data_IF_894264003770
#
_entry.id   IF_894264003770
#
_cell.length_a   1.000
_cell.length_b   1.000
_cell.length_c   1.000
_cell.angle_alpha   90.00
_cell.angle_beta   90.00
_cell.angle_gamma   90.00
#
_symmetry.space_group_name_H-M   'P 1'
#
loop_
_entity.id
_entity.type
_entity.pdbx_description
1 polymer ?
#
# COMPACT_ATOMS: atom_id res chain seq x y z
N UNK A 1 -8.33 12.69 -8.79
CA UNK A 1 -9.28 13.05 -8.32
C UNK A 1 -9.05 13.82 -7.09
N UNK A 2 -9.70 14.88 -6.29
CA UNK A 2 -9.67 15.80 -4.68
C UNK A 2 -9.27 14.57 -3.85
N UNK A 3 -8.07 14.23 -3.29
CA UNK A 3 -7.95 13.60 -2.07
C UNK A 3 -9.21 13.20 -1.13
N UNK A 4 -9.53 14.85 -1.01
CA UNK A 4 -10.65 15.37 0.11
C UNK A 4 -11.86 15.24 -0.08
N UNK A 5 -12.43 14.85 -1.70
CA UNK A 5 -13.38 14.76 -2.21
C UNK A 5 -13.73 13.01 -1.94
N UNK A 6 -12.39 12.54 -2.39
CA UNK A 6 -12.33 10.76 -2.35
C UNK A 6 -12.19 10.50 -0.46
N UNK A 7 -11.77 11.14 0.06
CA UNK A 7 -11.94 10.95 1.71
C UNK A 7 -13.32 11.17 2.08
N UNK A 8 -13.78 12.31 1.58
CA UNK A 8 -15.34 12.59 2.58
C UNK A 8 -16.32 11.43 1.69
N UNK A 9 -16.30 10.96 0.04
CA UNK A 9 -16.79 9.67 -0.15
C UNK A 9 -16.96 8.50 1.03
N UNK A 10 -15.55 7.82 1.35
CA UNK A 10 -15.54 7.00 1.78
C UNK A 10 -15.74 7.72 3.69
N UNK A 11 -16.06 8.55 4.03
CA UNK A 11 -16.51 8.75 5.43
C UNK A 11 -18.02 8.67 5.57
N UNK A 12 -18.63 8.94 3.85
CA UNK A 12 -19.96 8.91 3.75
C UNK A 12 -20.47 7.41 4.18
N UNK A 13 -19.49 6.58 3.70
CA UNK A 13 -20.12 5.39 3.36
C UNK A 13 -19.79 4.61 5.28
N UNK A 14 -19.46 5.28 6.20
CA UNK A 14 -19.75 4.37 7.25
C UNK A 14 -20.79 4.46 7.91
N UNK A 15 -21.90 5.06 7.06
CA UNK A 15 -23.75 4.77 7.17
C UNK A 15 -23.81 2.97 7.59
N UNK A 16 -23.36 2.62 6.34
CA UNK A 16 -23.43 1.30 5.72
C UNK A 16 -22.71 -0.02 6.58
N UNK A 17 -21.40 0.56 6.16
CA UNK A 17 -20.12 -0.13 6.62
C UNK A 17 -20.06 -0.52 7.81
N UNK A 18 -20.30 -1.69 8.45
CA UNK A 18 -20.29 -2.58 10.01
C UNK A 18 -19.06 -2.14 10.30
N UNK A 19 -19.03 -1.53 11.95
CA UNK A 19 -17.76 -0.51 12.07
C UNK A 19 -16.71 -1.84 12.73
N UNK A 20 -16.02 -1.61 12.93
CA UNK A 20 -14.11 -2.52 12.92
C UNK A 20 -14.36 -3.60 13.50
N UNK A 21 -14.77 -3.31 14.89
CA UNK A 21 -14.92 -3.89 16.51
C UNK A 21 -16.24 -5.04 15.83
N UNK A 22 -16.98 -4.55 14.34
CA UNK A 22 -18.02 -5.68 14.37
C UNK A 22 -18.11 -6.58 13.02
N UNK A 23 -16.82 -6.48 12.33
CA UNK A 23 -16.46 -7.41 11.16
C UNK A 23 -15.40 -8.61 11.75
N UNK A 24 -15.22 -8.71 12.95
CA UNK A 24 -14.18 -9.71 13.42
C UNK A 24 -15.28 -11.49 13.25
N UNK A 25 -16.37 -11.10 12.95
CA UNK A 25 -17.19 -12.29 13.04
C UNK A 25 -17.86 -12.39 10.98
N UNK A 26 -17.46 -11.51 10.36
CA UNK A 26 -17.84 -11.51 8.82
C UNK A 26 -16.72 -11.64 8.23
N UNK A 27 -17.05 -11.89 6.47
CA UNK A 27 -16.62 -12.19 5.48
C UNK A 27 -16.08 -11.12 4.86
N UNK A 28 -14.24 -10.93 4.39
CA UNK A 28 -13.79 -10.26 3.77
C UNK A 28 -14.61 -9.24 2.68
N UNK A 29 -15.42 -9.97 2.16
CA UNK A 29 -16.17 -8.97 1.06
C UNK A 29 -16.89 -7.87 1.49
N UNK A 30 -17.55 -8.11 2.94
CA UNK A 30 -18.29 -6.67 3.84
C UNK A 30 -17.69 -6.25 3.80
N UNK A 31 -16.35 -5.90 4.05
CA UNK A 31 -15.50 -4.71 4.71
C UNK A 31 -15.14 -3.96 3.45
N UNK A 32 -15.31 -4.58 2.24
CA UNK A 32 -15.03 -4.11 1.07
C UNK A 32 -15.18 -2.90 0.48
N UNK A 33 -15.60 -2.05 -0.41
CA UNK A 33 -15.96 -1.16 -1.55
C UNK A 33 -15.69 -1.31 -2.76
N UNK A 34 -16.93 -1.13 -3.25
CA UNK A 34 -16.73 -1.35 -4.73
C UNK A 34 -16.66 0.03 -5.66
N UNK A 35 -15.24 -0.07 -6.25
CA UNK A 35 -15.05 1.23 -6.76
C UNK A 35 -15.23 1.03 -8.54
N UNK A 36 -16.32 1.90 -9.44
CA UNK A 36 -16.43 1.48 -10.47
C UNK A 36 -15.82 2.82 -11.31
N UNK A 37 -14.96 3.13 -12.25
CA UNK A 37 -14.62 4.30 -13.06
C UNK A 37 -15.20 3.92 -14.46
N UNK A 38 -16.30 4.27 -14.99
CA UNK A 38 -16.20 4.40 -16.86
C UNK A 38 -16.52 5.25 -17.58
N UNK A 39 -15.17 5.97 -17.21
CA UNK A 39 -14.41 7.12 -18.48
C UNK A 39 -15.92 8.38 -17.91
N UNK A 40 -17.12 8.48 -17.35
CA UNK A 40 -17.66 9.17 -17.39
C UNK A 40 -18.38 9.71 -15.81
N UNK A 41 -17.97 8.78 -15.10
CA UNK A 41 -18.32 9.37 -13.55
C UNK A 41 -17.51 8.04 -12.65
N UNK A 42 -16.57 8.65 -11.72
CA UNK A 42 -16.35 7.21 -10.76
C UNK A 42 -17.62 7.47 -9.69
N UNK A 43 -17.57 5.89 -9.32
CA UNK A 43 -18.96 5.27 -8.48
C UNK A 43 -18.56 4.49 -7.39
N UNK A 44 -18.31 4.90 -6.20
CA UNK A 44 -18.19 4.00 -4.87
C UNK A 44 -18.79 3.60 -4.35
N UNK A 45 -19.64 2.38 -4.27
CA UNK A 45 -20.42 1.71 -3.59
C UNK A 45 -20.15 0.63 -2.66
N UNK A 46 -21.16 0.74 -1.70
CA UNK A 46 -20.56 0.06 0.09
C UNK A 46 -22.64 -0.80 0.16
N UNK A 47 -21.82 -2.09 -0.07
CA UNK A 47 -23.11 -3.07 0.88
C UNK A 47 -22.74 -4.26 2.07
N UNK A 48 -24.04 -3.77 2.77
CA UNK A 48 -24.03 -4.40 4.38
C UNK A 48 -24.99 -5.74 4.07
N UNK A 49 -24.96 -6.81 5.46
CA UNK A 49 -25.53 -7.76 5.52
C UNK A 49 -26.60 -7.49 5.53
N UNK A 50 -27.83 -6.42 5.82
CA UNK A 50 -28.90 -5.85 5.62
C UNK A 50 -29.59 -5.93 4.72
N UNK A 51 -28.76 -5.91 3.23
CA UNK A 51 -28.94 -6.24 2.01
C UNK A 51 -28.77 -4.42 2.04
N UNK A 52 -28.60 -3.81 2.49
CA UNK A 52 -28.76 -1.75 2.21
C UNK A 52 -27.40 -1.56 1.04
N UNK A 53 -27.55 -0.61 0.07
CA UNK A 53 -26.47 -0.28 -0.82
C UNK A 53 -26.31 1.48 -0.27
N UNK A 54 -25.30 1.83 -0.37
CA UNK A 54 -25.03 3.10 0.15
C UNK A 54 -24.05 3.26 -1.52
N UNK A 55 -24.58 4.27 -2.64
CA UNK A 55 -23.71 4.57 -4.06
C UNK A 55 -23.08 6.25 -3.17
N UNK A 56 -22.23 6.35 -3.77
CA UNK A 56 -21.63 7.93 -4.18
C UNK A 56 -21.13 8.02 -5.26
N UNK A 57 -21.30 9.17 -6.04
CA UNK A 57 -20.74 9.08 -7.29
C UNK A 57 -19.43 10.77 -7.38
N UNK A 58 -18.15 10.68 -8.13
CA UNK A 58 -17.22 11.44 -7.99
C UNK A 58 -17.60 11.59 -9.60
N UNK A 59 -16.55 12.69 -9.65
CA UNK A 59 -16.11 13.26 -11.21
C UNK A 59 -15.31 11.92 -11.51
N UNK A 60 -15.05 12.26 -12.75
CA UNK A 60 -14.87 11.05 -14.04
C UNK A 60 -13.39 10.53 -13.98
N UNK A 61 -12.76 9.74 -13.56
CA UNK A 61 -11.86 9.59 -13.79
C UNK A 61 -11.83 8.88 -15.37
N UNK A 62 -10.09 9.42 -16.15
CA UNK A 62 -9.93 8.82 -17.69
C UNK A 62 -9.98 7.46 -17.78
N UNK A 63 -9.66 6.43 -16.78
CA UNK A 63 -9.82 5.34 -16.71
C UNK A 63 -11.26 4.65 -16.68
N UNK A 64 -10.96 3.37 -17.27
CA UNK A 64 -12.17 2.75 -17.11
C UNK A 64 -11.59 1.16 -16.13
N UNK A 65 -11.98 1.07 -15.11
CA UNK A 65 -11.91 0.16 -14.40
C UNK A 65 -12.92 -0.76 -13.30
N UNK A 66 -13.52 -1.63 -12.87
CA UNK A 66 -13.90 -1.87 -11.55
C UNK A 66 -12.81 -2.76 -10.73
N UNK A 67 -13.05 -2.83 -9.58
CA UNK A 67 -12.20 -3.10 -8.35
C UNK A 67 -12.73 -3.25 -7.21
N UNK A 68 -12.51 -4.27 -6.02
CA UNK A 68 -12.64 -3.77 -4.55
C UNK A 68 -11.88 -3.27 -4.03
N UNK A 69 -11.97 -2.87 -2.98
CA UNK A 69 -10.76 -2.35 -1.96
C UNK A 69 -11.51 -2.57 -0.40
N UNK A 70 -10.64 -2.42 0.40
CA UNK A 70 -10.42 -2.95 1.27
C UNK A 70 -10.91 -1.26 2.67
N UNK A 71 -12.19 -1.29 2.74
CA UNK A 71 -12.54 -0.22 3.62
C UNK A 71 -12.23 0.53 4.47
N UNK A 72 -11.96 -0.18 5.55
CA UNK A 72 -11.10 0.66 6.56
C UNK A 72 -9.81 0.50 6.13
N UNK A 73 -8.65 0.06 5.50
CA UNK A 73 -7.49 0.36 5.00
C UNK A 73 -7.66 1.69 4.33
N UNK A 74 -8.09 1.56 3.29
CA UNK A 74 -8.07 2.87 2.13
C UNK A 74 -9.14 4.26 2.93
N UNK A 75 -9.89 4.14 3.93
CA UNK A 75 -10.12 4.88 4.91
C UNK A 75 -8.99 5.85 5.53
N UNK A 76 -8.12 5.06 6.59
CA UNK A 76 -7.45 5.38 7.46
C UNK A 76 -6.13 6.08 6.33
N UNK A 77 -6.24 5.07 5.40
CA UNK A 77 -4.92 5.57 4.31
C UNK A 77 -5.11 7.36 3.82
N UNK A 78 -6.89 7.17 3.31
CA UNK A 78 -6.99 8.40 2.70
C UNK A 78 -7.46 9.59 3.77
N UNK A 79 -7.53 9.39 4.59
CA UNK A 79 -7.56 10.57 6.19
C UNK A 79 -6.43 11.00 6.22
N UNK A 80 -5.08 10.28 6.52
CA UNK A 80 -4.05 10.71 6.81
C UNK A 80 -3.89 11.43 5.27
N UNK A 81 -3.67 11.20 4.31
CA UNK A 81 -3.20 11.35 2.64
C UNK A 81 -4.32 12.49 2.47
N UNK A 82 -5.37 12.90 2.38
CA UNK A 82 -6.42 14.20 2.02
C UNK A 82 -5.89 15.15 2.32
N UNK A 83 -4.75 15.00 3.58
CA UNK A 83 -4.24 16.64 4.03
C UNK A 83 -2.96 17.06 3.82
N UNK A 84 -2.31 16.23 2.71
CA UNK A 84 -0.70 16.06 2.56
C UNK A 84 -0.72 16.36 1.21
N UNK A 85 -2.32 15.66 0.33
CA UNK A 85 -1.73 15.83 -1.22
C UNK A 85 -3.95 16.43 -1.54
N UNK A 86 -3.37 17.10 -2.74
CA UNK A 86 -4.51 17.55 -2.78
C UNK A 86 -5.37 16.86 -4.28
N UNK A 87 -4.75 15.72 -4.98
CA UNK A 87 -5.01 14.69 -5.68
C UNK A 87 -4.53 13.38 -5.56
N UNK A 88 -5.16 12.92 -6.05
CA UNK A 88 -4.92 11.07 -6.02
C UNK A 88 -5.94 10.64 -7.15
N UNK A 89 -4.51 9.64 -7.89
CA UNK A 89 -5.51 9.05 -8.49
C UNK A 89 -5.47 7.32 -8.25
N UNK A 90 -6.48 6.60 -8.82
CA UNK A 90 -6.92 4.98 -8.32
C UNK A 90 -6.57 4.49 -10.00
N UNK A 91 -5.85 3.58 -9.46
CA UNK A 91 -5.70 2.50 -11.17
C UNK A 91 -5.92 1.04 -10.72
N UNK A 92 -6.60 0.18 -11.24
CA UNK A 92 -7.08 -0.97 -10.68
C UNK A 92 -5.74 -1.46 -11.33
N UNK A 93 -4.88 -2.60 -10.72
CA UNK A 93 -3.94 -3.11 -11.11
C UNK A 93 -3.76 -4.86 -11.11
N UNK A 94 -3.30 -5.79 -11.29
CA UNK A 94 -3.50 -7.33 -11.25
C UNK A 94 -3.72 -7.35 -10.29
N UNK A 95 -3.19 -7.16 -8.72
CA UNK A 95 -3.14 -7.46 -7.59
C UNK A 95 -4.16 -6.76 -6.95
N UNK A 96 -4.59 -6.26 -7.09
CA UNK A 96 -5.17 -5.06 -6.24
C UNK A 96 -5.59 -3.64 -7.17
N UNK A 97 -5.84 -2.53 -6.21
CA UNK A 97 -5.72 -1.01 -6.36
C UNK A 97 -4.45 -0.57 -5.80
N UNK A 98 -3.83 0.69 -7.03
CA UNK A 98 -3.12 1.07 -6.60
C UNK A 98 -3.54 2.93 -6.57
N UNK A 99 -3.25 3.66 -5.28
CA UNK A 99 -3.66 5.31 -5.56
C UNK A 99 -2.23 5.75 -5.55
N UNK A 100 -2.18 6.27 -6.26
CA UNK A 100 -1.25 7.19 -6.63
C UNK A 100 -0.90 9.10 -6.49
N UNK A 101 -0.16 9.88 -6.01
CA UNK A 101 -0.35 11.28 -5.76
C UNK A 101 1.11 11.65 -6.43
N UNK A 102 1.59 12.72 -6.34
CA UNK A 102 2.76 13.36 -7.20
C UNK A 102 3.68 12.54 -6.12
N UNK A 103 3.50 12.96 -5.06
CA UNK A 103 4.64 12.26 -3.95
C UNK A 103 4.47 11.11 -3.21
N UNK A 104 3.98 9.87 -3.89
CA UNK A 104 3.59 8.74 -2.88
C UNK A 104 2.60 7.85 -4.44
N UNK A 105 2.82 6.31 -3.56
CA UNK A 105 2.42 5.44 -4.63
C UNK A 105 2.05 4.45 -3.54
N UNK A 106 0.60 3.87 -3.19
CA UNK A 106 0.26 2.81 -2.11
C UNK A 106 -0.27 2.16 -2.81
N UNK A 107 -0.25 0.66 -2.58
CA UNK A 107 -0.97 -0.37 -2.84
C UNK A 107 -2.07 -1.11 -2.22
N UNK A 108 -3.09 -1.24 -2.54
CA UNK A 108 -4.25 -2.18 -1.28
C UNK A 108 -4.05 -3.83 -2.43
N UNK A 109 -4.04 -4.80 -1.64
CA UNK A 109 -4.55 -6.16 -2.01
C UNK A 109 -6.23 -6.18 -2.34
N UNK A 110 -6.44 -6.60 -3.27
CA UNK A 110 -7.72 -6.39 -3.15
C UNK A 110 -8.86 -7.39 -3.58
N UNK A 111 -9.72 -8.01 -3.45
CA UNK A 111 -10.27 -9.52 -3.31
C UNK A 111 -10.99 -9.10 -4.95
N UNK A 112 -11.03 -10.34 -5.60
CA UNK A 112 -11.83 -10.24 -6.86
C UNK A 112 -13.44 -10.01 -6.66
N UNK A 113 -13.70 -9.41 -8.14
CA UNK A 113 -14.73 -8.32 -7.82
C UNK A 113 -16.60 -9.26 -7.46
N UNK A 114 -15.88 -10.58 -8.41
CA UNK A 114 -17.13 -11.80 -8.14
C UNK A 114 -17.48 -12.15 -7.37
N UNK A 115 -17.13 -12.06 -6.06
CA UNK A 115 -17.44 -12.39 -4.67
C UNK A 115 -18.46 -10.80 -4.42
N UNK A 116 -18.36 -10.14 -4.91
CA UNK A 116 -19.24 -8.94 -4.15
C UNK A 116 -20.87 -9.01 -5.09
N UNK A 117 -21.87 -8.89 -4.50
CA UNK A 117 -23.07 -8.66 -4.73
C UNK A 117 -23.55 -7.60 -5.81
N UNK A 118 -24.17 -8.08 -6.89
CA UNK A 118 -24.61 -7.05 -8.41
C UNK A 118 -25.34 -5.91 -7.49
N UNK A 119 -25.28 -4.71 -7.59
CA UNK A 119 -25.93 -3.42 -7.09
C UNK A 119 -27.52 -4.14 -7.81
N UNK A 120 -28.75 -3.33 -7.12
CA UNK A 120 -29.85 -4.13 -7.68
C UNK A 120 -30.53 -3.07 -8.98
N UNK A 121 -29.76 -2.10 -9.14
CA UNK A 121 -29.77 -0.95 -10.06
C UNK A 121 -28.96 -1.26 -11.84
N UNK A 122 -27.58 -2.11 -11.29
CA UNK A 122 -27.15 -2.74 -12.57
C UNK A 122 -27.64 -3.35 -13.14
N UNK A 123 -29.27 -3.66 -13.06
CA UNK A 123 -29.86 -4.40 -13.94
C UNK A 123 -30.32 -3.95 -15.42
N UNK A 124 -28.83 -3.89 -16.19
CA UNK A 124 -28.44 -4.04 -17.51
C UNK A 124 -28.77 -2.56 -18.57
N UNK A 125 -27.34 -1.84 -18.53
CA UNK A 125 -27.54 -1.99 -20.25
C UNK A 125 -26.91 -3.37 -20.58
N UNK A 126 -27.21 -3.36 -21.60
CA UNK A 126 -27.06 -4.91 -22.59
C UNK A 126 -25.88 -5.68 -22.23
N UNK A 127 -25.95 -6.37 -21.28
CA UNK A 127 -24.25 -7.76 -21.57
C UNK A 127 -24.69 -8.06 -23.11
N UNK A 128 -23.57 -7.52 -23.91
CA UNK A 128 -23.78 -7.88 -25.06
C UNK A 128 -23.54 -9.89 -24.84
N UNK A 129 -24.64 -10.34 -25.45
CA UNK A 129 -24.63 -12.03 -25.03
C UNK A 129 -23.08 -12.36 -25.71
N UNK A 130 -22.26 -13.15 -25.30
CA UNK A 130 -21.60 -13.86 -26.21
C UNK A 130 -22.26 -14.28 -27.40
N UNK A 131 -21.40 -14.22 -28.85
CA UNK A 131 -21.63 -14.60 -29.50
C UNK A 131 -21.75 -16.11 -29.40
N UNK A 132 -22.87 -17.10 -30.36
CA UNK A 132 -23.16 -18.01 -30.67
C UNK A 132 -21.54 -19.20 -30.87
N UNK A 133 -21.28 -19.93 -30.15
CA UNK A 133 -19.82 -20.30 -30.63
C UNK A 133 -19.66 -20.96 -31.86
N UNK A 134 -18.69 -20.72 -33.03
CA UNK A 134 -18.56 -21.23 -34.31
C UNK A 134 -18.04 -22.69 -33.83
N UNK A 135 -18.82 -23.81 -34.08
CA UNK A 135 -18.11 -25.11 -34.30
C UNK A 135 -17.09 -24.76 -35.52
N UNK A 136 -16.13 -25.37 -35.28
CA UNK A 136 -14.92 -25.85 -36.07
C UNK A 136 -14.06 -24.62 -36.92
N UNK A 137 -13.70 -23.92 -36.42
CA UNK A 137 -12.33 -22.43 -37.31
C UNK A 137 -11.21 -22.14 -36.39
N UNK A 138 -10.38 -22.85 -36.64
CA UNK A 138 -9.12 -22.57 -36.27
C UNK A 138 -8.58 -21.22 -36.99
N UNK A 139 -8.71 -20.05 -36.07
CA UNK A 139 -8.29 -18.60 -36.82
C UNK A 139 -8.12 -17.63 -35.76
N UNK A 140 -6.83 -17.17 -35.30
CA UNK A 140 -5.92 -16.39 -34.44
C UNK A 140 -7.16 -14.81 -34.01
N UNK A 141 -6.97 -14.52 -32.67
CA UNK A 141 -7.41 -13.86 -31.73
C UNK A 141 -6.47 -12.50 -32.61
N UNK A 142 -7.24 -11.79 -33.24
CA UNK A 142 -6.91 -10.22 -33.25
C UNK A 142 -8.03 -9.31 -33.11
N UNK A 143 -8.75 -8.43 -32.17
CA UNK A 143 -9.54 -7.55 -32.25
C UNK A 143 -8.84 -6.62 -31.36
N UNK A 144 -9.74 -5.02 -31.66
CA UNK A 144 -8.82 -4.06 -31.64
C UNK A 144 -8.89 -3.01 -31.00
N UNK A 145 -7.16 -2.11 -30.90
CA UNK A 145 -7.45 -0.64 -30.07
C UNK A 145 -8.00 0.07 -30.46
N UNK A 146 -9.00 0.26 -30.10
CA UNK A 146 -9.76 1.24 -30.28
C UNK A 146 -8.86 2.78 -30.63
N UNK A 147 -8.06 3.56 -31.11
CA UNK A 147 -7.24 5.20 -31.28
C UNK A 147 -8.24 6.04 -31.48
N UNK A 148 -7.93 6.67 -30.44
CA UNK A 148 -8.94 7.95 -31.19
C UNK A 148 -8.07 9.00 -31.90
N UNK A 149 -8.10 9.53 -32.80
CA UNK A 149 -7.27 10.37 -34.29
C UNK A 149 -7.19 11.98 -33.52
N UNK A 150 -5.92 12.52 -33.52
CA UNK A 150 -5.55 13.64 -34.07
C UNK A 150 -4.15 13.07 -34.49
N UNK A 151 -3.89 13.77 -35.92
CA UNK A 151 -2.40 13.53 -36.35
C UNK A 151 -2.08 12.47 -37.37
N UNK A 152 -1.92 13.02 -38.93
CA UNK A 152 -0.82 12.58 -39.68
C UNK A 152 -1.39 10.79 -40.53
N UNK A 153 -1.78 11.58 -41.65
CA UNK A 153 -2.12 10.13 -42.75
C UNK A 153 -0.48 9.32 -42.89
N UNK A 154 -0.63 8.50 -42.45
CA UNK A 154 1.02 7.77 -42.68
C UNK A 154 0.71 6.33 -43.92
N UNK A 155 0.84 6.32 -45.21
CA UNK A 155 0.27 5.07 -46.02
C UNK A 155 1.06 4.00 -45.44
N UNK A 156 0.66 2.17 -45.82
CA UNK A 156 1.04 1.33 -45.08
C UNK A 156 2.54 1.07 -45.85
N UNK A 157 3.60 1.17 -45.29
CA UNK A 157 4.84 0.45 -45.31
C UNK A 157 5.07 -0.37 -44.22
N UNK A 158 4.96 -1.77 -44.60
CA UNK A 158 5.34 -2.91 -44.07
C UNK A 158 5.57 -3.04 -43.00
N UNK A 159 4.89 -4.58 -42.91
CA UNK A 159 4.27 -5.30 -41.34
C UNK A 159 5.68 -5.69 -40.28
N UNK A 160 6.16 -5.46 -40.69
CA UNK A 160 7.73 -5.79 -40.19
C UNK A 160 8.04 -4.53 -39.12
N UNK A 161 7.96 -3.29 -39.27
CA UNK A 161 7.94 -2.52 -38.67
C UNK A 161 6.84 -2.10 -37.94
N UNK A 162 5.41 -2.59 -37.88
CA UNK A 162 4.81 -2.45 -36.80
C UNK A 162 4.98 -3.65 -35.71
N UNK A 163 5.93 -4.96 -36.04
CA UNK A 163 5.84 -6.14 -35.75
C UNK A 163 7.51 -6.10 -34.98
N UNK A 164 8.26 -5.39 -35.36
CA UNK A 164 9.16 -4.91 -34.56
C UNK A 164 9.02 -3.81 -33.13
N UNK A 165 7.88 -2.79 -33.48
CA UNK A 165 7.60 -2.11 -32.49
C UNK A 165 6.54 -2.62 -31.35
N UNK A 166 5.77 -3.88 -31.85
CA UNK A 166 5.22 -4.84 -30.65
C UNK A 166 6.33 -5.31 -29.98
N UNK A 167 7.35 -6.15 -30.80
CA UNK A 167 8.00 -6.49 -29.78
C UNK A 167 8.95 -5.85 -29.16
N UNK A 168 9.35 -4.47 -29.58
CA UNK A 168 9.99 -3.70 -28.45
C UNK A 168 9.05 -3.43 -27.28
N UNK A 169 7.72 -2.85 -27.74
CA UNK A 169 6.43 -2.85 -26.42
C UNK A 169 6.26 -3.94 -25.67
N UNK A 170 6.64 -5.19 -26.32
CA UNK A 170 6.25 -6.82 -25.53
C UNK A 170 7.35 -6.49 -24.61
N UNK A 171 8.63 -5.92 -24.90
CA UNK A 171 9.59 -6.44 -24.11
C UNK A 171 9.15 -5.51 -23.05
N UNK A 172 9.12 -4.43 -23.54
CA UNK A 172 8.49 -3.06 -22.17
C UNK A 172 7.11 -3.77 -21.07
N UNK A 173 6.58 -5.13 -21.70
CA UNK A 173 5.33 -4.94 -20.88
C UNK A 173 5.89 -5.69 -19.22
N UNK A 174 6.22 -5.39 -18.36
CA UNK A 174 6.64 -5.51 -17.38
C UNK A 174 5.11 -6.70 -16.97
N UNK A 175 5.94 -8.04 -16.78
CA UNK A 175 5.31 -9.08 -16.38
C UNK A 175 4.38 -8.99 -15.16
N UNK A 176 3.03 -9.53 -15.03
CA UNK A 176 2.08 -9.16 -13.76
C UNK A 176 3.86 -10.00 -12.66
N UNK A 177 3.47 -8.89 -11.77
CA UNK A 177 4.39 -9.04 -10.49
C UNK A 177 4.17 -10.65 -9.94
N UNK A 178 5.48 -11.43 -10.20
CA UNK A 178 5.49 -12.71 -9.40
C UNK A 178 4.62 -12.34 -7.42
N UNK A 179 3.54 -13.07 -6.76
CA UNK A 179 3.68 -13.04 -5.69
C UNK A 179 4.96 -12.96 -5.24
N UNK A 180 5.52 -12.26 -4.64
CA UNK A 180 6.88 -11.39 -4.18
C UNK A 180 7.23 -12.96 -3.10
N UNK A 181 7.71 -13.99 -3.22
CA UNK A 181 8.03 -14.97 -2.51
C UNK A 181 9.59 -14.42 -1.78
N UNK A 182 8.95 -13.92 -0.44
CA UNK A 182 9.80 -14.00 0.43
C UNK A 182 11.07 -15.40 1.03
N UNK A 183 11.86 -15.02 1.11
CA UNK A 183 12.33 -16.25 1.24
C UNK A 183 12.58 -16.33 3.17
N UNK A 184 13.17 -17.14 3.96
CA UNK A 184 13.18 -17.18 5.07
C UNK A 184 14.41 -16.03 5.34
N UNK A 185 15.54 -16.47 5.37
CA UNK A 185 17.00 -15.42 4.63
C UNK A 185 16.25 -14.15 4.92
N UNK A 186 15.14 -13.75 4.06
CA UNK A 186 14.87 -12.29 4.30
C UNK A 186 13.65 -11.44 5.41
N UNK A 187 13.40 -12.82 5.85
CA UNK A 187 13.11 -12.71 7.01
C UNK A 187 13.63 -12.57 8.41
N UNK A 188 14.82 -13.27 7.75
CA UNK A 188 15.66 -13.27 9.48
C UNK A 188 16.49 -11.74 9.19
N UNK A 189 17.23 -11.65 7.81
CA UNK A 189 17.64 -10.14 7.89
C UNK A 189 16.94 -9.08 7.78
N UNK A 190 15.65 -9.14 7.86
CA UNK A 190 14.67 -8.11 8.28
C UNK A 190 15.25 -7.35 9.46
N UNK A 191 14.61 -6.04 9.85
CA UNK A 191 15.51 -4.91 11.03
C UNK A 191 13.93 -4.18 11.18
N UNK A 192 13.30 -4.50 13.17
CA UNK A 192 12.52 -3.03 12.62
C UNK A 192 12.80 -1.95 13.45
N UNK A 193 12.44 -0.75 13.14
CA UNK A 193 12.17 0.42 13.58
C UNK A 193 11.16 0.66 14.55
N UNK A 194 11.43 1.14 16.05
CA UNK A 194 10.48 1.58 16.78
C UNK A 194 10.55 3.03 16.59
N UNK A 195 9.50 3.70 16.45
CA UNK A 195 9.16 5.14 16.28
C UNK A 195 7.71 5.43 17.27
N UNK A 196 7.53 6.65 17.65
CA UNK A 196 6.40 7.08 18.08
C UNK A 196 4.93 6.54 17.19
N UNK A 197 4.26 6.19 17.89
CA UNK A 197 2.85 5.85 17.31
C UNK A 197 2.25 6.72 15.93
N UNK A 198 2.53 8.20 16.15
CA UNK A 198 2.45 9.36 15.10
C UNK A 198 2.90 8.96 14.22
N UNK A 199 4.17 8.89 14.56
CA UNK A 199 5.36 8.99 13.46
C UNK A 199 5.37 7.56 12.48
N UNK A 200 5.19 6.28 13.10
CA UNK A 200 5.24 4.66 13.03
C UNK A 200 3.77 4.86 11.56
N UNK A 201 2.74 6.14 12.03
CA UNK A 201 1.55 5.83 11.15
C UNK A 201 1.88 6.24 10.26
N UNK A 202 2.87 7.21 10.31
CA UNK A 202 2.99 8.66 9.06
C UNK A 202 3.52 7.59 8.25
N UNK A 203 4.67 6.61 8.60
CA UNK A 203 5.52 6.16 7.73
C UNK A 203 5.23 4.75 7.23
N UNK A 204 4.13 4.27 7.46
CA UNK A 204 3.07 3.07 6.94
C UNK A 204 2.31 3.68 6.07
N UNK A 205 1.80 5.20 6.02
CA UNK A 205 1.07 5.13 5.29
C UNK A 205 1.84 6.35 4.07
N UNK A 206 2.67 6.45 3.65
CA UNK A 206 3.22 7.01 2.68
C UNK A 206 3.73 8.19 3.21
N UNK A 207 3.41 8.78 4.05
CA UNK A 207 3.37 10.58 4.68
C UNK A 207 4.71 10.95 4.57
N UNK A 208 5.70 9.80 4.82
CA UNK A 208 7.15 10.03 5.01
C UNK A 208 7.87 8.97 4.61
N UNK A 209 8.49 9.79 3.65
CA UNK A 209 9.29 8.48 2.73
C UNK A 209 10.81 8.30 2.96
N UNK A 210 11.37 9.04 4.34
CA UNK A 210 12.65 8.78 4.84
C UNK A 210 12.41 9.06 6.85
N UNK A 211 13.16 8.11 7.01
CA UNK A 211 13.31 7.65 8.83
C UNK A 211 14.61 9.07 8.96
N UNK A 212 15.00 9.54 9.64
CA UNK A 212 16.03 10.42 9.96
C UNK A 212 16.92 9.48 11.41
N UNK A 213 17.73 9.50 11.26
CA UNK A 213 18.21 9.01 12.40
C UNK A 213 20.08 9.29 12.79
N UNK A 214 19.99 9.30 14.41
CA UNK A 214 21.41 9.97 14.78
C UNK A 214 22.52 8.40 15.07
N UNK A 215 22.18 7.94 15.01
CA UNK A 215 23.31 6.40 15.28
C UNK A 215 23.79 6.08 14.15
N UNK A 216 25.16 5.30 13.92
CA UNK A 216 25.67 4.42 12.66
C UNK A 216 24.58 3.41 11.91
N UNK A 217 23.75 3.45 11.23
CA UNK A 217 22.96 2.28 10.45
C UNK A 217 23.55 1.70 9.06
N UNK A 218 24.91 1.89 8.64
CA UNK A 218 25.61 1.21 7.42
C UNK A 218 25.73 0.00 7.14
N UNK A 219 25.54 -0.52 8.33
CA UNK A 219 25.36 -2.03 8.72
C UNK A 219 24.32 -2.68 8.03
N UNK A 220 22.84 -2.02 8.12
CA UNK A 220 22.06 -2.48 8.06
C UNK A 220 21.76 -3.25 6.31
N UNK A 221 22.27 -4.57 6.34
CA UNK A 221 21.61 -5.58 4.91
C UNK A 221 20.31 -5.65 4.68
N UNK A 222 19.54 -5.21 5.66
CA UNK A 222 17.82 -5.89 5.84
C UNK A 222 17.40 -5.16 4.68
N UNK A 223 16.52 -5.56 3.76
CA UNK A 223 15.89 -5.27 2.84
C UNK A 223 14.46 -4.83 3.08
N UNK A 224 14.04 -5.34 4.30
CA UNK A 224 12.81 -4.83 4.88
C UNK A 224 12.95 -4.00 6.33
N UNK A 225 12.27 -3.20 6.53
CA UNK A 225 12.31 -2.47 7.71
C UNK A 225 10.48 -2.49 8.45
N UNK A 226 10.25 -3.09 9.23
CA UNK A 226 9.34 -3.12 10.03
C UNK A 226 9.07 -2.09 10.83
N UNK A 227 8.13 -1.74 10.76
CA UNK A 227 7.60 -0.52 11.67
C UNK A 227 6.61 -0.67 12.77
N UNK A 228 7.70 -0.44 13.89
CA UNK A 228 7.24 -0.88 15.17
C UNK A 228 6.61 0.93 16.22
N UNK A 229 5.35 1.07 16.49
CA UNK A 229 4.96 1.98 17.42
C UNK A 229 5.13 1.57 18.89
N UNK A 230 6.17 2.35 19.74
CA UNK A 230 6.81 2.26 20.72
C UNK A 230 5.43 2.79 22.14
N UNK A 231 6.33 2.31 22.92
CA UNK A 231 5.32 3.22 24.18
C UNK A 231 6.09 3.96 24.42
N UNK A 232 5.18 5.03 25.10
CA UNK A 232 5.58 6.45 24.92
C UNK A 232 4.66 7.11 26.54
N UNK A 233 5.19 8.00 27.07
CA UNK A 233 4.76 8.21 28.19
C UNK A 233 5.24 9.72 28.82
N UNK A 234 4.74 10.31 29.62
CA UNK A 234 5.26 12.21 30.24
C UNK A 234 4.66 12.63 28.17
N UNK A 235 5.51 13.62 28.47
CA UNK A 235 5.83 14.58 27.36
C UNK A 235 5.48 13.86 25.77
N UNK A 236 5.81 12.90 25.97
CA UNK A 236 6.34 12.29 24.84
C UNK A 236 4.64 11.92 24.24
N UNK A 237 3.85 11.12 25.30
CA UNK A 237 2.39 11.06 25.29
C UNK A 237 1.71 11.99 24.90
N UNK A 238 2.06 13.26 25.38
CA UNK A 238 0.91 14.20 25.09
C UNK A 238 1.43 14.64 23.91
N UNK A 239 2.60 14.73 22.96
CA UNK A 239 3.46 15.03 22.07
C UNK A 239 2.70 14.25 20.43
N UNK A 240 2.80 12.74 21.15
CA UNK A 240 1.60 11.29 20.14
C UNK A 240 0.46 11.99 20.41
N UNK A 241 -0.17 12.08 21.28
CA UNK A 241 -1.75 12.53 21.05
C UNK A 241 -2.18 13.76 20.53
N UNK A 242 -1.18 14.70 20.34
CA UNK A 242 -1.46 15.92 19.73
C UNK A 242 -1.26 15.40 18.26
N UNK A 243 0.04 14.84 17.78
CA UNK A 243 0.50 14.32 16.39
C UNK A 243 -0.81 13.47 15.55
N UNK A 244 -1.54 12.35 16.82
CA UNK A 244 -2.34 11.71 16.40
C UNK A 244 -3.81 12.64 16.40
N UNK A 245 -4.30 13.71 17.16
CA UNK A 245 -5.26 14.31 16.93
C UNK A 245 -4.86 15.19 15.61
N UNK A 246 -3.62 15.90 15.29
CA UNK A 246 -2.85 16.10 14.32
C UNK A 246 -4.18 15.21 12.95
N UNK A 247 -3.79 14.15 12.96
CA UNK A 247 -3.85 13.14 11.90
C UNK A 247 -4.96 13.30 11.37
N UNK A 248 -5.81 13.04 13.02
CA UNK A 248 -7.08 12.55 12.93
C UNK A 248 -7.20 11.27 13.13
N UNK A 249 -6.36 10.92 14.41
CA UNK A 249 -6.58 9.06 14.40
C UNK A 249 -6.64 8.94 15.30
N UNK A 250 -7.13 7.68 15.74
CA UNK A 250 -7.51 7.51 17.08
C UNK A 250 -6.63 5.95 17.35
N UNK A 251 -6.05 6.13 18.83
CA UNK A 251 -5.34 5.69 19.59
C UNK A 251 -5.49 4.15 18.85
N UNK A 252 -6.32 3.54 18.37
CA UNK A 252 -6.62 2.44 18.06
C UNK A 252 -6.19 1.78 16.72
N UNK A 253 -5.84 2.72 16.01
CA UNK A 253 -5.35 2.69 14.84
C UNK A 253 -3.62 3.28 14.76
N UNK A 254 -3.16 3.39 15.62
CA UNK A 254 -1.45 3.20 16.33
C UNK A 254 -1.35 2.69 17.38
N UNK A 255 -1.65 1.95 17.61
CA UNK A 255 -1.95 1.13 19.15
C UNK A 255 -0.10 1.26 19.65
N UNK A 256 0.15 1.81 20.77
CA UNK A 256 1.19 1.31 21.23
C UNK A 256 1.83 -0.11 21.60
N UNK A 257 3.37 -0.46 21.58
CA UNK A 257 3.84 -1.46 21.46
C UNK A 257 3.00 -2.78 20.65
N UNK A 258 3.52 -2.08 19.61
CA UNK A 258 2.26 -3.05 17.94
C UNK A 258 3.26 -2.77 16.42
N UNK A 259 3.68 -3.95 16.10
CA UNK A 259 3.85 -3.37 14.80
C UNK A 259 2.20 -2.76 13.99
N UNK A 260 2.84 -2.05 13.39
CA UNK A 260 1.62 -1.61 12.31
C UNK A 260 2.05 -1.54 10.48
N UNK A 261 2.97 -2.18 10.20
CA UNK A 261 3.35 -2.49 8.88
C UNK A 261 4.63 -2.89 8.69
N UNK A 262 5.12 -2.66 7.27
CA UNK A 262 6.80 -2.85 6.94
C UNK A 262 6.95 -1.80 5.87
N UNK A 263 8.14 -1.53 4.97
CA UNK A 263 8.54 -0.98 4.10
C UNK A 263 9.92 -1.65 3.83
N UNK A 264 10.06 -1.30 2.59
CA UNK A 264 11.90 -1.62 1.41
C UNK A 264 12.04 -0.50 1.66
N UNK A 265 13.41 -1.13 2.57
CA UNK A 265 14.60 0.12 2.47
C UNK A 265 15.12 0.27 1.08
N UNK A 266 14.81 1.29 0.36
CA UNK A 266 15.29 1.64 -1.08
C UNK A 266 16.72 2.12 -0.77
N UNK A 267 17.45 3.04 0.38
CA UNK A 267 18.74 3.38 0.53
C UNK A 267 18.94 4.07 1.74
N UNK A 268 20.36 3.76 2.44
CA UNK A 268 20.36 3.93 3.52
C UNK A 268 21.54 5.30 3.61
N UNK A 269 21.84 6.30 3.78
CA UNK A 269 22.91 7.45 3.72
C UNK A 269 22.80 8.03 4.51
N UNK A 270 24.43 8.50 5.03
CA UNK A 270 24.39 9.79 5.65
C UNK A 270 24.84 10.86 5.21
N UNK A 271 23.80 11.73 5.57
CA UNK A 271 23.16 13.61 5.33
C UNK A 271 24.67 14.54 5.76
N UNK A 272 24.81 14.91 4.17
CA UNK A 272 25.72 16.85 4.80
C UNK A 272 24.47 17.55 4.73
N UNK A 273 24.58 18.43 4.83
CA UNK A 273 23.79 19.59 4.44
C UNK A 273 23.68 20.08 3.04
N UNK A 274 24.27 19.88 2.37
CA UNK A 274 24.47 19.77 0.93
C UNK A 274 23.36 19.03 0.16
N UNK A 275 23.60 17.88 0.59
CA UNK A 275 22.70 16.40 0.32
C UNK A 275 21.44 16.73 0.86
N UNK A 276 21.64 16.73 1.89
CA UNK A 276 20.05 16.97 2.28
C UNK A 276 19.14 17.79 1.90
N UNK A 277 19.97 19.20 1.67
CA UNK A 277 18.82 20.51 0.89
C UNK A 277 18.64 19.92 -0.27
N UNK A 278 19.35 18.84 -1.27
CA UNK A 278 19.56 18.43 -2.81
C UNK A 278 18.17 17.55 -2.51
N UNK A 279 18.05 16.62 -1.48
CA UNK A 279 17.08 15.58 -1.74
C UNK A 279 15.70 16.55 -1.24
N UNK A 280 15.70 17.16 -0.13
CA UNK A 280 14.52 18.28 0.18
C UNK A 280 13.90 18.80 -1.19
N UNK A 281 14.71 19.39 -2.03
CA UNK A 281 14.26 20.06 -3.09
C UNK A 281 14.07 19.18 -4.50
N UNK A 282 14.71 18.16 -4.65
CA UNK A 282 14.36 16.85 -5.31
C UNK A 282 13.43 15.80 -4.69
N UNK A 283 12.42 16.27 -3.42
CA UNK A 283 11.39 15.94 -2.93
C UNK A 283 11.28 14.08 -2.17
N UNK A 284 12.81 13.97 -1.76
CA UNK A 284 12.61 12.82 -1.79
C UNK A 284 12.59 12.19 -0.10
N UNK A 285 12.80 13.73 0.62
CA UNK A 285 12.22 13.65 1.85
C UNK A 285 11.10 14.98 2.32
N UNK A 286 10.30 14.34 2.99
CA UNK A 286 9.33 15.55 3.25
C UNK A 286 9.69 16.50 4.48
N UNK A 287 10.96 16.71 5.46
CA UNK A 287 11.22 17.25 6.53
C UNK A 287 11.67 18.83 5.74
N UNK A 288 10.79 19.79 6.30
CA UNK A 288 11.14 21.24 5.45
C UNK A 288 12.14 22.06 6.69
N UNK A 289 12.75 21.23 7.97
CA UNK A 289 13.36 21.86 8.32
C UNK A 289 15.26 21.63 8.26
N UNK A 290 15.81 22.44 8.63
CA UNK A 290 17.54 22.13 8.60
C UNK A 290 17.85 20.91 8.91
N UNK A 291 19.11 20.12 8.28
CA UNK A 291 19.66 19.51 8.88
C UNK A 291 20.62 19.16 10.42
N UNK A 292 20.96 20.80 10.85
CA UNK A 292 21.16 21.58 12.10
C UNK A 292 20.56 21.15 12.61
N UNK A 293 18.85 21.61 12.61
CA UNK A 293 17.88 21.46 13.18
C UNK A 293 17.04 19.77 13.97
N UNK A 294 17.29 18.83 12.98
CA UNK A 294 17.23 17.20 12.97
C UNK A 294 18.46 16.90 14.16
N UNK A 295 19.73 17.45 13.60
CA UNK A 295 20.99 17.01 14.25
C UNK A 295 20.87 17.19 15.43
N UNK A 296 20.16 18.40 16.02
CA UNK A 296 20.22 19.12 17.61
C UNK A 296 19.01 18.27 18.10
N UNK A 297 17.73 18.05 17.32
CA UNK A 297 17.21 17.06 18.38
C UNK A 297 17.35 15.54 18.55
N UNK A 298 18.45 15.12 17.83
CA UNK A 298 19.24 14.18 17.99
C UNK A 298 20.23 13.96 18.89
N UNK A 299 20.82 14.86 19.37
CA UNK A 299 22.25 14.99 20.24
C UNK A 299 23.11 15.29 19.81
N UNK A 300 22.87 16.55 18.68
CA UNK A 300 24.25 16.91 17.85
C UNK A 300 25.30 15.72 17.24
N UNK A 301 24.59 14.63 16.91
CA UNK A 301 25.29 13.50 16.49
C UNK A 301 24.97 13.74 14.98
N UNK A 302 25.86 12.76 13.94
CA UNK A 302 25.54 12.38 12.73
C UNK A 302 23.95 11.89 12.24
N UNK A 303 23.70 12.48 11.13
CA UNK A 303 22.49 11.86 10.71
C UNK A 303 22.57 11.45 9.91
N UNK A 304 21.77 10.15 9.71
CA UNK A 304 21.68 9.08 8.97
C UNK A 304 20.17 9.32 8.40
N UNK A 305 19.80 8.61 6.77
CA UNK A 305 18.70 8.96 6.63
C UNK A 305 18.15 7.17 6.04
N UNK A 306 16.95 6.21 6.70
CA UNK A 306 16.81 5.44 5.77
C UNK A 306 15.22 5.84 4.83
N UNK A 307 15.90 5.81 3.59
CA UNK A 307 14.87 5.87 2.56
C UNK A 307 14.00 4.91 2.13
N UNK A 308 12.45 4.99 2.27
CA UNK A 308 11.97 4.10 2.46
C UNK A 308 11.17 4.25 1.15
N UNK A 309 10.44 2.54 0.80
CA UNK A 309 9.52 2.23 -0.74
C UNK A 309 8.65 1.64 -0.21
N UNK A 310 7.64 1.93 -1.16
CA UNK A 310 6.29 0.99 -0.65
C UNK A 310 6.27 0.53 0.27
N UNK A 311 5.51 1.15 1.33
CA UNK A 311 5.04 0.77 2.82
C UNK A 311 3.77 0.37 2.36
N UNK A 312 3.72 -0.40 3.53
CA UNK A 312 2.68 -1.22 3.94
C UNK A 312 1.99 -1.77 5.09
N UNK A 313 0.75 -0.75 5.43
CA UNK A 313 -0.10 -1.13 6.52
C UNK A 313 -1.03 -2.38 6.82
N UNK A 314 -0.83 -2.59 7.96
CA UNK A 314 -1.33 -4.15 8.41
C UNK A 314 -3.22 -3.62 8.74
N UNK A 315 -3.78 -4.18 8.20
CA UNK A 315 -5.39 -4.29 8.82
C UNK A 315 -5.91 -4.38 9.73
N UNK A 316 -4.63 -5.60 10.88
CA UNK A 316 -4.64 -5.74 12.31
C UNK A 316 -3.02 -5.20 12.77
N UNK A 317 -3.08 -4.23 13.85
CA UNK A 317 -1.61 -3.84 14.45
C UNK A 317 -1.01 -5.42 15.28
N UNK A 318 0.25 -5.59 14.83
CA UNK A 318 0.42 -7.22 15.61
C UNK A 318 1.07 -6.81 17.10
N UNK A 319 0.51 -6.64 17.87
CA UNK A 319 0.91 -6.62 19.72
C UNK A 319 2.41 -7.53 19.98
N UNK A 320 3.14 -6.54 20.48
CA UNK A 320 4.20 -7.36 21.22
C UNK A 320 4.22 -7.27 22.61
N UNK A 321 4.33 -8.45 23.35
CA UNK A 321 4.23 -8.94 24.71
C UNK A 321 4.74 -8.30 25.26
N UNK A 322 6.63 -7.52 24.97
CA UNK A 322 7.73 -7.35 25.54
C UNK A 322 7.82 -5.37 25.33
N UNK A 323 8.30 -4.24 26.56
CA UNK A 323 8.50 -3.56 26.63
C UNK A 323 9.27 -2.58 26.26
N UNK A 324 9.89 -1.68 26.26
CA UNK A 324 10.43 -0.75 25.30
C UNK A 324 12.22 -1.30 24.37
N UNK A 325 11.77 -1.33 23.33
CA UNK A 325 13.13 -1.77 21.72
C UNK A 325 13.48 -0.65 21.96
N UNK A 326 14.92 -0.85 21.32
CA UNK A 326 15.88 0.37 21.12
C UNK A 326 15.12 0.77 19.87
N UNK A 327 15.96 1.82 18.67
CA UNK A 327 15.10 2.84 18.21
C UNK A 327 15.49 1.76 16.78
N UNK A 328 16.13 0.55 16.66
CA UNK A 328 16.13 -0.38 15.87
C UNK A 328 16.74 -1.38 16.53
N UNK A 329 15.77 -2.55 15.91
CA UNK A 329 16.03 -4.12 16.74
C UNK A 329 15.89 -5.52 15.76
N UNK A 330 16.13 -6.15 15.93
CA UNK A 330 16.26 -7.49 15.22
C UNK A 330 15.74 -8.61 16.27
N UNK A 331 15.02 -9.70 15.95
CA UNK A 331 13.98 -10.42 16.78
C UNK A 331 14.71 -11.22 17.43
N UNK A 332 14.77 -10.59 19.03
CA UNK A 332 16.20 -10.98 20.20
C UNK A 332 15.17 -12.29 20.69
N UNK A 333 14.00 -12.46 21.04
CA UNK A 333 13.57 -13.32 21.78
C UNK A 333 12.31 -14.44 20.21
N UNK A 334 11.95 -15.35 21.36
CA UNK A 334 11.07 -16.35 20.47
C UNK A 334 9.43 -15.11 20.03
N UNK A 335 8.85 -14.46 20.85
CA UNK A 335 7.83 -13.48 20.93
C UNK A 335 8.01 -12.56 20.01
N UNK A 336 9.04 -12.06 19.56
CA UNK A 336 9.37 -11.04 18.79
C UNK A 336 9.96 -11.68 17.28
N UNK A 337 10.57 -13.23 17.09
CA UNK A 337 10.64 -14.24 15.94
C UNK A 337 9.20 -14.25 15.41
N UNK A 338 7.91 -14.49 16.12
CA UNK A 338 6.82 -14.93 16.17
C UNK A 338 6.15 -13.71 14.91
N UNK A 339 6.19 -12.63 15.68
CA UNK A 339 5.48 -11.53 15.39
C UNK A 339 6.19 -11.02 14.25
N UNK A 340 7.67 -11.22 13.70
CA UNK A 340 8.23 -10.95 12.48
C UNK A 340 7.73 -11.89 11.39
N UNK A 341 7.43 -13.00 11.87
CA UNK A 341 6.71 -14.13 10.64
C UNK A 341 5.55 -13.56 10.51
N UNK A 342 4.89 -13.25 11.62
CA UNK A 342 3.26 -12.87 11.10
C UNK A 342 3.22 -11.53 9.92
N UNK A 343 4.07 -10.79 10.28
CA UNK A 343 4.26 -10.06 9.07
C UNK A 343 4.09 -10.28 7.79
N UNK A 344 5.11 -11.07 7.52
CA UNK A 344 5.05 -11.76 6.40
C UNK A 344 3.68 -12.73 5.48
N UNK A 345 3.19 -13.39 6.78
CA UNK A 345 2.23 -14.36 6.58
C UNK A 345 0.65 -13.55 6.39
N UNK A 346 0.50 -12.47 6.97
CA UNK A 346 -0.85 -11.55 6.50
C UNK A 346 -0.67 -10.75 5.40
N UNK A 347 -0.01 -10.91 4.41
CA UNK A 347 0.19 -10.33 2.99
C UNK A 347 -0.35 -11.46 1.98
N UNK A 348 -0.61 -12.57 2.22
CA UNK A 348 -0.79 -14.13 1.36
C UNK A 348 0.11 -14.11 0.40
N UNK A 349 1.02 -13.55 1.18
CA UNK A 349 2.79 -13.98 0.53
C UNK A 349 3.13 -15.81 0.87
N UNK A 350 3.08 -16.01 -0.37
CA UNK A 350 3.27 -17.69 -0.46
C UNK A 350 5.34 -17.50 0.27
N UNK A 351 5.26 -18.07 1.53
CA UNK A 351 6.48 -18.27 1.83
C UNK A 351 6.66 -19.88 1.66
N UNK A 352 7.83 -20.18 0.87
CA UNK A 352 7.97 -21.30 0.18
C UNK A 352 8.74 -21.93 1.81
N UNK A 353 8.30 -22.57 2.47
CA UNK A 353 8.73 -23.54 3.72
C UNK A 353 9.13 -24.54 2.67
N UNK A 354 10.76 -24.59 2.21
CA UNK A 354 11.12 -26.19 1.91
C UNK A 354 11.05 -26.43 3.54
N UNK A 355 10.29 -27.99 3.18
CA UNK A 355 10.23 -28.41 4.81
C UNK A 355 11.65 -28.42 5.31
N UNK A 356 12.05 -28.19 5.85
CA UNK A 356 13.49 -28.87 6.98
C UNK A 356 13.01 -29.49 8.16
N UNK A 357 12.14 -30.30 7.45
CA UNK A 357 11.64 -32.29 8.44
C UNK A 357 12.38 -33.16 7.54
N UNK A 358 12.61 -33.87 8.39
CA UNK A 358 13.99 -35.21 7.90
C UNK A 358 15.24 -35.20 7.53
N UNK A 359 16.49 -34.77 7.92
CA UNK A 359 17.51 -35.30 8.41
C UNK A 359 17.65 -35.24 9.89
N UNK A 360 17.70 -35.40 10.77
CA UNK A 360 17.93 -35.96 12.04
C UNK A 360 17.06 -37.60 12.35
N UNK A 361 16.98 -38.71 11.79
CA UNK A 361 17.02 -39.69 12.65
C UNK A 361 16.72 -40.98 11.90
N UNK A 362 18.50 -41.17 10.80
CA UNK A 362 18.87 -42.35 10.02
C UNK A 362 20.41 -42.55 10.31
N UNK A 363 20.96 -42.59 11.70
CA UNK A 363 22.38 -42.78 11.65
C UNK A 363 22.20 -43.83 13.21
N UNK A 364 21.88 -44.98 12.71
CA UNK A 364 22.83 -46.01 12.84
C UNK A 364 23.86 -46.94 13.37
#
# INVERSE_FOLDING_TARGET
MQAKALYAAFKQLNSIVPSESKLRIHDEAMSCVRIICDGKQTTIAAYNLDGRWKRIVLPPEPTTFEVLCPFYLVKKWLRAVARTCEQVWINAIATGIEFTSDTFRYTFSAPGVERYPVMPDERRSPVVAPAPEPKDAIVPFTRPIRVHPEVGTLEPESSEATVQLLKQLAGEVKTPMPNHVISLDEIKSAVAVSLRPDQAFEAVCAITSMIPYSQDVSEFEGRYLIIHATEVSGELEDQMMKGLRDLEIDRTDAPMNSILGYAFIKEVKKYTPATWEEDYQAEVHGYPVSLAEISAAAGNGDVWGVILERPMMFSEPIALKSGLLHEFWTPNNPSHSAAFRKCFESDRIVVDIEREAEVEEVEG
#
